data_IF_864881597534
#
_entry.id   IF_864881597534
#
_cell.length_a   1.000
_cell.length_b   1.000
_cell.length_c   1.000
_cell.angle_alpha   90.00
_cell.angle_beta   90.00
_cell.angle_gamma   90.00
#
_symmetry.space_group_name_H-M   'P 1'
#
loop_
_entity.id
_entity.type
_entity.pdbx_description
1 polymer ?
#
# COMPACT_ATOMS: atom_id res chain seq x y z
N UNK A 1 -19.89 27.08 18.70
CA UNK A 1 -20.32 26.68 16.94
C UNK A 1 -19.49 26.52 16.31
N UNK A 2 -18.55 26.35 15.85
CA UNK A 2 -17.44 26.66 14.81
C UNK A 2 -18.48 25.96 13.31
N UNK A 3 -18.58 26.75 12.92
CA UNK A 3 -19.19 26.21 11.33
C UNK A 3 -18.02 26.30 10.53
N UNK A 4 -18.27 24.84 10.39
CA UNK A 4 -16.84 24.09 9.36
C UNK A 4 -17.78 24.32 7.92
N UNK A 5 -16.88 25.75 7.76
CA UNK A 5 -16.39 26.47 5.99
C UNK A 5 -16.46 25.18 5.38
N UNK A 6 -17.19 24.76 4.16
CA UNK A 6 -16.43 24.28 3.25
C UNK A 6 -15.81 24.57 2.48
N UNK A 7 -15.02 24.02 1.76
CA UNK A 7 -13.99 24.26 0.75
C UNK A 7 -13.87 24.08 -0.20
N UNK A 8 -13.36 24.29 -1.35
CA UNK A 8 -12.93 23.40 -2.69
C UNK A 8 -11.74 23.36 -2.77
N UNK A 9 -11.95 21.73 -3.18
CA UNK A 9 -10.31 21.75 -3.08
C UNK A 9 -9.96 21.13 -4.91
N UNK A 10 -9.22 21.45 -5.59
CA UNK A 10 -8.24 20.64 -6.37
C UNK A 10 -7.59 19.65 -5.95
N UNK A 11 -7.43 18.89 -6.71
CA UNK A 11 -6.83 17.46 -6.46
C UNK A 11 -6.28 16.91 -7.64
N UNK A 12 -4.88 16.98 -7.88
CA UNK A 12 -4.36 16.31 -8.81
C UNK A 12 -3.54 14.90 -8.80
N UNK A 13 -3.24 13.91 -9.59
CA UNK A 13 -2.98 13.17 -8.27
C UNK A 13 -2.40 12.13 -10.12
N UNK A 14 -1.11 11.76 -10.07
CA UNK A 14 -0.32 10.99 -11.21
C UNK A 14 -0.54 9.40 -10.89
N UNK A 15 -0.90 9.07 -11.72
CA UNK A 15 -1.28 7.31 -12.49
C UNK A 15 -0.07 7.06 -13.09
N UNK A 16 0.40 5.96 -12.80
CA UNK A 16 1.79 5.37 -13.15
C UNK A 16 1.40 4.11 -13.88
N UNK A 17 1.47 4.32 -15.53
CA UNK A 17 0.60 2.98 -15.80
C UNK A 17 1.58 2.98 -17.43
N UNK A 18 1.19 1.77 -18.07
CA UNK A 18 1.68 1.74 -19.19
C UNK A 18 0.68 1.65 -19.85
N UNK A 19 -0.17 2.11 -20.37
CA UNK A 19 -1.07 2.49 -21.01
C UNK A 19 -1.11 3.41 -21.16
N UNK A 20 -1.18 3.67 -23.07
CA UNK A 20 -0.79 4.84 -23.51
C UNK A 20 -2.54 6.21 -23.62
N UNK A 21 -2.71 7.46 -23.23
CA UNK A 21 -3.38 7.95 -23.40
C UNK A 21 -3.71 8.97 -24.46
N UNK A 22 -4.32 8.69 -25.50
CA UNK A 22 -4.03 9.61 -26.63
C UNK A 22 -4.40 10.96 -26.72
N UNK A 23 -6.09 11.42 -26.38
CA UNK A 23 -6.74 11.77 -26.15
C UNK A 23 -7.43 12.14 -24.59
N UNK A 24 -7.24 13.53 -23.87
CA UNK A 24 -7.90 13.70 -22.83
C UNK A 24 -9.46 13.08 -22.64
N UNK A 25 -10.06 12.53 -21.63
CA UNK A 25 -11.35 12.44 -21.33
C UNK A 25 -11.82 12.60 -19.97
N UNK A 26 -13.39 12.76 -19.36
CA UNK A 26 -13.92 12.85 -18.51
C UNK A 26 -14.85 11.53 -17.87
N UNK A 27 -14.65 11.60 -16.94
CA UNK A 27 -15.42 9.88 -16.00
C UNK A 27 -15.51 10.31 -14.59
N UNK A 28 -16.74 10.66 -14.85
CA UNK A 28 -17.22 10.73 -13.68
C UNK A 28 -16.88 12.16 -12.64
N UNK A 29 -16.46 13.09 -13.51
CA UNK A 29 -16.04 14.46 -12.54
C UNK A 29 -14.72 14.41 -12.68
N UNK A 30 -13.85 13.32 -12.90
CA UNK A 30 -12.28 13.44 -12.96
C UNK A 30 -11.99 13.35 -14.26
N UNK A 31 -10.77 14.60 -14.76
CA UNK A 31 -10.82 14.69 -15.60
C UNK A 31 -9.26 14.00 -16.15
N UNK A 32 -8.88 12.97 -16.88
CA UNK A 32 -7.52 12.47 -17.38
C UNK A 32 -6.79 13.59 -18.41
N UNK A 33 -5.70 13.40 -18.13
CA UNK A 33 -4.51 13.66 -19.17
C UNK A 33 -3.48 13.32 -19.46
N UNK A 34 -2.95 12.84 -20.28
CA UNK A 34 -1.54 12.24 -20.59
C UNK A 34 -0.66 12.50 -19.78
N UNK A 35 0.75 12.25 -19.54
CA UNK A 35 1.67 13.02 -18.65
C UNK A 35 2.30 14.18 -19.65
N UNK A 36 3.59 13.47 -20.45
CA UNK A 36 3.48 13.78 -21.94
C UNK A 36 3.39 13.55 -23.12
N UNK A 37 3.67 14.38 -23.61
CA UNK A 37 2.91 14.30 -25.51
C UNK A 37 3.89 15.19 -25.83
N UNK A 38 3.92 14.79 -27.62
CA UNK A 38 4.86 15.20 -28.67
C UNK A 38 4.51 15.31 -29.82
N UNK A 39 4.20 15.50 -30.69
CA UNK A 39 3.94 15.59 -32.12
C UNK A 39 4.82 14.32 -32.78
N UNK A 40 6.23 14.13 -32.39
CA UNK A 40 7.17 13.85 -32.77
C UNK A 40 7.24 12.01 -32.24
N UNK A 41 6.94 11.99 -30.64
CA UNK A 41 7.29 10.92 -30.04
C UNK A 41 5.16 10.31 -29.44
N UNK A 42 4.49 11.49 -29.98
CA UNK A 42 3.30 11.01 -29.77
C UNK A 42 2.91 11.27 -27.55
N UNK A 43 2.51 10.29 -26.91
CA UNK A 43 2.59 10.11 -25.25
C UNK A 43 3.58 9.36 -25.45
N UNK A 44 4.06 9.73 -24.61
CA UNK A 44 5.44 8.99 -23.83
C UNK A 44 5.34 9.57 -21.99
N UNK A 45 5.94 8.98 -21.07
CA UNK A 45 6.51 8.84 -19.70
C UNK A 45 5.86 8.16 -18.97
N UNK A 46 5.44 6.72 -19.06
CA UNK A 46 4.43 6.02 -18.34
C UNK A 46 3.28 6.40 -17.51
N UNK A 47 2.81 7.82 -17.77
CA UNK A 47 1.91 8.28 -16.43
C UNK A 47 0.86 8.68 -17.30
N UNK A 48 -0.58 8.67 -16.65
CA UNK A 48 -1.20 9.96 -16.61
C UNK A 48 -1.74 11.13 -15.39
N UNK A 49 -2.05 12.26 -15.37
CA UNK A 49 -2.59 13.19 -14.69
C UNK A 49 -4.01 13.15 -14.37
N UNK A 50 -4.55 12.74 -13.34
CA UNK A 50 -6.05 12.70 -12.82
C UNK A 50 -5.99 14.02 -11.81
N UNK A 51 -7.23 14.73 -12.72
CA UNK A 51 -7.46 15.72 -11.88
C UNK A 51 -9.09 15.82 -11.52
N UNK A 52 -9.67 16.50 -10.32
CA UNK A 52 -11.22 17.13 -9.47
C UNK A 52 -10.86 17.97 -8.59
N UNK A 53 -11.79 18.24 -8.93
CA UNK A 53 -12.44 19.67 -7.81
C UNK A 53 -13.61 18.66 -6.60
N UNK A 54 -13.56 19.05 -5.11
CA UNK A 54 -13.88 18.18 -4.46
C UNK A 54 -14.10 19.40 -3.04
N UNK A 55 -15.45 19.59 -2.93
CA UNK A 55 -16.04 20.14 -1.69
C UNK A 55 -15.80 19.17 -0.32
N UNK A 56 -15.14 20.07 0.71
CA UNK A 56 -14.85 19.15 1.78
C UNK A 56 -14.45 20.39 3.15
N UNK A 57 -14.73 20.16 3.95
CA UNK A 57 -14.15 20.44 5.29
C UNK A 57 -12.96 20.83 5.68
N UNK A 58 -11.61 19.85 5.34
CA UNK A 58 -10.76 19.69 5.32
C UNK A 58 -9.89 19.31 4.35
N UNK A 59 -8.74 18.93 3.97
CA UNK A 59 -8.13 18.18 2.66
C UNK A 59 -7.78 16.83 2.81
N UNK A 60 -7.66 16.71 4.21
CA UNK A 60 -7.33 15.17 4.32
C UNK A 60 -8.82 14.32 4.14
N UNK A 61 -10.53 14.97 3.89
CA UNK A 61 -11.34 14.72 4.04
C UNK A 61 -11.55 14.61 2.31
N UNK A 62 -11.53 15.38 1.95
CA UNK A 62 -11.47 15.94 0.42
C UNK A 62 -10.12 14.56 -0.44
N UNK A 63 -9.12 14.55 -0.06
CA UNK A 63 -8.41 13.45 -0.44
C UNK A 63 -8.52 12.27 -0.33
N UNK A 64 -9.38 11.41 1.15
CA UNK A 64 -10.33 10.54 1.50
C UNK A 64 -11.28 9.73 0.47
N UNK A 65 -11.96 11.30 -0.18
CA UNK A 65 -13.07 10.89 -1.02
C UNK A 65 -12.91 10.61 -2.24
N UNK A 66 -11.99 11.63 -2.87
CA UNK A 66 -10.98 11.65 -4.18
C UNK A 66 -10.54 10.24 -4.40
N UNK A 67 -9.32 9.50 -2.99
CA UNK A 67 -8.89 8.38 -3.26
C UNK A 67 -10.07 7.12 -3.66
N UNK A 68 -11.05 7.47 -2.67
CA UNK A 68 -11.73 6.13 -2.55
C UNK A 68 -12.48 5.49 -3.93
N UNK A 69 -13.14 6.94 -4.59
CA UNK A 69 -13.37 7.13 -6.04
C UNK A 69 -12.31 6.16 -7.10
N UNK A 70 -11.32 7.17 -6.60
CA UNK A 70 -10.66 6.88 -8.29
C UNK A 70 -9.97 5.40 -8.06
N UNK A 71 -9.74 5.08 -6.46
CA UNK A 71 -9.05 3.71 -6.41
C UNK A 71 -10.41 2.53 -7.56
N UNK A 72 -11.37 2.90 -7.50
CA UNK A 72 -12.47 1.62 -8.13
C UNK A 72 -12.15 2.38 -9.69
N UNK A 73 -11.78 3.18 -10.28
CA UNK A 73 -11.83 3.59 -11.74
C UNK A 73 -10.31 3.15 -12.12
N UNK A 74 -9.18 3.37 -11.38
CA UNK A 74 -7.84 2.72 -12.06
C UNK A 74 -8.01 1.69 -11.89
N UNK A 75 -8.30 0.58 -11.21
CA UNK A 75 -8.55 -1.21 -11.23
C UNK A 75 -9.49 -1.38 -12.16
N UNK A 76 -10.61 -0.40 -12.89
CA UNK A 76 -11.15 -0.54 -14.41
C UNK A 76 -10.04 -0.47 -15.57
N UNK A 77 -9.52 0.63 -15.53
CA UNK A 77 -8.43 1.22 -16.11
C UNK A 77 -7.50 0.05 -16.01
N UNK A 78 -6.93 -0.71 -15.27
CA UNK A 78 -5.72 -1.94 -15.07
C UNK A 78 -6.11 -3.26 -16.20
N UNK A 79 -7.50 -3.51 -15.49
CA UNK A 79 -8.39 -4.54 -16.30
C UNK A 79 -8.76 -4.32 -17.38
N UNK A 80 -9.06 -3.14 -18.38
CA UNK A 80 -9.14 -3.00 -19.10
C UNK A 80 -8.27 -2.69 -20.58
N UNK A 81 -7.25 -1.98 -20.07
CA UNK A 81 -6.34 -1.88 -20.37
C UNK A 81 -4.83 -2.70 -20.60
N UNK A 82 -5.12 -3.74 -19.47
CA UNK A 82 -4.00 -4.84 -19.55
C UNK A 82 -2.76 -5.14 -19.18
N UNK A 83 -2.76 -4.09 -18.74
CA UNK A 83 -1.23 -3.27 -17.92
C UNK A 83 -1.15 -2.87 -16.54
N UNK A 84 -0.19 -2.47 -16.22
CA UNK A 84 0.21 -2.25 -14.88
C UNK A 84 -0.46 -0.89 -14.54
N UNK A 85 -1.05 -0.72 -14.06
CA UNK A 85 -1.76 0.93 -13.73
C UNK A 85 -2.22 0.85 -12.50
N UNK A 86 -1.04 1.53 -11.56
CA UNK A 86 -1.04 2.41 -10.23
C UNK A 86 -1.21 3.75 -9.65
N UNK A 87 -1.69 3.94 -8.41
CA UNK A 87 -1.58 5.36 -8.13
C UNK A 87 -0.57 5.23 -6.43
N UNK A 88 -0.45 3.85 -5.69
CA UNK A 88 0.27 3.65 -4.83
C UNK A 88 1.76 4.20 -5.08
N UNK A 89 1.98 5.01 -4.04
CA UNK A 89 3.16 5.78 -3.72
C UNK A 89 3.11 6.80 -4.46
N UNK A 90 2.75 7.18 -5.86
CA UNK A 90 2.90 8.05 -6.54
C UNK A 90 2.29 9.35 -6.31
N UNK A 91 2.82 10.65 -6.40
CA UNK A 91 2.83 12.25 -6.38
C UNK A 91 1.46 12.55 -6.29
N UNK A 92 0.91 12.99 -5.65
CA UNK A 92 -0.47 14.37 -5.67
C UNK A 92 -0.03 15.55 -5.04
N UNK A 93 -1.10 16.40 -5.63
CA UNK A 93 -1.25 17.74 -5.27
C UNK A 93 -2.41 17.83 -4.90
N UNK A 94 -2.49 18.58 -3.64
CA UNK A 94 -3.81 19.07 -3.24
C UNK A 94 -4.11 20.72 -3.13
N UNK A 95 -4.44 21.42 -3.73
CA UNK A 95 -4.97 22.64 -3.84
C UNK A 95 -6.19 23.53 -3.27
N UNK A 96 -6.36 24.43 -2.24
CA UNK A 96 -7.08 24.73 -2.17
C UNK A 96 -7.70 26.19 -2.69
N UNK A 97 -8.83 26.17 -3.27
CA UNK A 97 -9.49 26.88 -4.39
C UNK A 97 -9.76 28.52 -3.98
N UNK A 98 -10.43 28.17 -2.76
CA UNK A 98 -11.43 29.45 -2.08
C UNK A 98 -10.42 29.90 -1.06
N UNK A 99 -10.25 31.23 -1.21
CA UNK A 99 -9.93 32.30 0.26
C UNK A 99 -8.19 32.14 0.04
N UNK A 100 -7.61 31.49 -0.58
CA UNK A 100 -6.02 31.29 -0.38
C UNK A 100 -4.71 32.05 -0.83
N UNK A 101 -4.80 33.55 0.01
CA UNK A 101 -4.07 34.35 -0.68
C UNK A 101 -2.75 33.57 -0.52
N UNK A 102 -1.91 32.97 0.28
CA UNK A 102 -0.79 32.42 0.28
C UNK A 102 -0.58 31.16 -0.49
N UNK A 103 -1.44 30.75 -0.95
CA UNK A 103 -1.55 29.77 -2.40
C UNK A 103 -1.00 28.76 -1.27
N UNK A 104 -1.28 27.55 -0.31
CA UNK A 104 -0.74 27.28 0.37
C UNK A 104 -1.33 25.49 0.05
N UNK A 105 -0.20 25.16 -0.27
CA UNK A 105 -0.59 23.58 -1.02
C UNK A 105 0.16 22.25 -0.25
N UNK A 106 -0.89 20.72 -0.25
CA UNK A 106 -0.62 19.93 0.01
C UNK A 106 0.16 19.51 -0.60
N UNK A 107 1.54 18.89 -0.88
CA UNK A 107 2.50 17.69 -1.70
C UNK A 107 2.80 16.62 -1.10
N UNK A 108 2.23 15.45 -1.92
CA UNK A 108 2.85 14.47 -1.39
C UNK A 108 4.30 13.99 -3.01
N UNK A 109 5.28 14.53 -2.57
CA UNK A 109 6.41 13.94 -3.47
C UNK A 109 7.07 12.87 -3.29
N UNK A 110 6.68 11.97 -4.36
CA UNK A 110 7.16 10.55 -4.09
C UNK A 110 8.38 10.11 -5.50
N UNK A 111 9.65 9.67 -5.43
CA UNK A 111 10.34 9.27 -6.75
C UNK A 111 10.31 7.68 -6.31
N UNK A 112 10.87 7.17 -7.42
CA UNK A 112 11.31 5.25 -7.13
C UNK A 112 12.82 6.05 -7.21
N UNK A 113 13.19 5.14 -6.37
CA UNK A 113 14.29 5.10 -5.53
C UNK A 113 15.04 3.16 -6.04
N UNK A 114 16.48 3.35 -6.52
CA UNK A 114 17.14 2.15 -6.36
C UNK A 114 16.95 1.08 -5.08
N UNK A 115 16.67 -0.04 -4.61
CA UNK A 115 16.79 -0.77 -3.85
C UNK A 115 18.07 -0.98 -2.63
N UNK A 116 17.91 -0.90 -1.51
CA UNK A 116 18.85 -0.60 -0.43
C UNK A 116 19.60 -2.01 -0.34
N UNK A 117 20.55 -2.69 -0.63
CA UNK A 117 21.15 -4.21 -0.51
C UNK A 117 21.70 -4.64 1.10
N UNK A 118 20.92 -5.39 1.17
CA UNK A 118 21.35 -6.09 2.69
C UNK A 118 22.88 -6.88 2.62
N UNK A 119 23.25 -6.89 3.85
CA UNK A 119 24.51 -7.62 4.10
C UNK A 119 23.94 -9.12 4.65
N UNK A 120 24.74 -10.21 3.75
CA UNK A 120 24.39 -11.61 4.11
C UNK A 120 25.21 -11.81 5.05
N UNK A 121 25.43 -12.23 6.64
CA UNK A 121 26.52 -12.16 7.27
C UNK A 121 26.96 -13.49 7.73
N UNK A 122 27.68 -13.73 8.84
CA UNK A 122 27.62 -14.73 9.72
C UNK A 122 26.88 -15.45 10.44
N UNK A 123 25.92 -14.00 10.40
CA UNK A 123 24.38 -14.16 11.74
C UNK A 123 23.32 -15.17 10.76
N UNK A 124 23.20 -14.10 9.44
CA UNK A 124 22.42 -14.63 8.57
C UNK A 124 22.78 -16.66 8.10
N UNK A 125 23.76 -17.02 7.88
CA UNK A 125 24.42 -17.91 7.55
C UNK A 125 24.68 -19.12 8.23
N UNK A 126 24.59 -18.66 9.60
CA UNK A 126 24.42 -19.37 10.57
C UNK A 126 22.31 -19.87 10.74
N UNK A 127 21.78 -18.85 10.92
CA UNK A 127 20.26 -18.98 10.68
C UNK A 127 19.87 -19.94 9.68
N UNK A 128 20.44 -19.64 8.65
CA UNK A 128 20.34 -20.52 7.06
C UNK A 128 20.38 -21.91 7.55
N UNK A 129 21.50 -22.76 7.74
CA UNK A 129 21.96 -23.84 8.38
C UNK A 129 21.18 -24.20 9.87
N UNK A 130 20.51 -23.57 10.55
CA UNK A 130 19.60 -24.13 11.53
C UNK A 130 18.17 -24.14 11.05
N UNK A 131 17.91 -23.51 10.24
CA UNK A 131 16.66 -23.54 9.73
C UNK A 131 16.68 -25.16 8.44
N UNK A 132 17.66 -25.46 8.21
CA UNK A 132 17.47 -26.65 6.76
C UNK A 132 16.27 -28.12 7.76
N UNK A 133 16.79 -27.80 9.17
CA UNK A 133 16.03 -29.10 10.26
C UNK A 133 14.39 -28.59 9.91
N UNK A 134 13.64 -27.78 9.30
CA UNK A 134 12.37 -27.42 9.66
C UNK A 134 11.66 -28.28 8.59
N UNK A 135 10.87 -29.21 9.02
CA UNK A 135 10.12 -30.39 8.37
C UNK A 135 9.11 -29.46 7.18
N UNK A 136 8.61 -28.77 7.32
CA UNK A 136 7.88 -27.46 6.45
C UNK A 136 8.19 -26.49 5.61
N UNK A 137 8.95 -26.84 4.53
CA UNK A 137 10.03 -26.27 3.80
C UNK A 137 8.97 -25.60 2.99
N UNK A 138 7.92 -25.81 2.56
CA UNK A 138 6.95 -25.06 1.25
C UNK A 138 6.68 -23.70 2.49
N UNK A 139 6.43 -23.44 3.84
CA UNK A 139 6.63 -21.98 4.42
C UNK A 139 7.54 -21.10 3.94
N UNK A 140 8.47 -21.48 3.62
CA UNK A 140 9.91 -20.63 3.09
C UNK A 140 9.64 -19.99 1.95
N UNK A 141 9.04 -20.62 0.79
CA UNK A 141 8.56 -20.24 -0.51
C UNK A 141 7.68 -18.93 -0.08
N UNK A 142 6.55 -19.45 0.81
CA UNK A 142 5.22 -18.40 0.91
C UNK A 142 5.81 -17.06 1.76
N UNK A 143 6.96 -17.17 2.89
CA UNK A 143 7.39 -16.16 3.33
C UNK A 143 8.54 -15.38 1.83
N UNK A 144 8.77 -15.78 1.33
CA UNK A 144 10.01 -14.81 0.48
C UNK A 144 8.88 -14.24 -0.74
N UNK A 145 7.78 -15.34 -1.09
CA UNK A 145 6.81 -14.50 -2.02
C UNK A 145 6.05 -13.21 -0.66
N UNK A 146 6.03 -13.33 0.26
CA UNK A 146 5.42 -12.19 1.09
C UNK A 146 6.59 -11.00 1.49
N UNK A 147 7.98 -11.55 0.83
CA UNK A 147 9.03 -10.46 1.14
C UNK A 147 9.56 -9.80 -0.60
N UNK A 148 9.02 -10.65 -1.31
CA UNK A 148 9.08 -9.92 -2.80
C UNK A 148 7.69 -9.32 -3.11
N UNK A 149 6.74 -9.18 -2.74
CA UNK A 149 5.25 -8.80 -3.33
C UNK A 149 5.46 -7.10 -2.89
N UNK A 150 4.94 -6.26 -3.93
CA UNK A 150 4.77 -4.76 -3.74
C UNK A 150 3.05 -4.34 -3.17
N UNK A 151 2.64 -5.19 -2.79
CA UNK A 151 1.38 -4.94 -2.41
C UNK A 151 1.29 -5.24 -1.20
N UNK A 152 0.09 -4.37 -0.42
CA UNK A 152 -0.08 -4.73 1.18
C UNK A 152 -1.12 -6.40 1.19
N UNK A 153 -2.03 -6.33 0.48
CA UNK A 153 -2.96 -7.64 0.28
C UNK A 153 -2.33 -8.89 -0.01
N UNK A 154 -1.90 -8.07 -0.78
CA UNK A 154 -0.75 -9.36 -1.47
C UNK A 154 0.11 -10.36 -0.25
N UNK A 155 0.89 -9.52 0.39
CA UNK A 155 1.82 -10.04 1.26
C UNK A 155 0.97 -10.34 2.85
N UNK A 156 0.16 -10.00 3.02
CA UNK A 156 -0.68 -9.87 3.60
C UNK A 156 -1.60 -11.74 3.68
N UNK A 157 -1.98 -11.95 2.12
CA UNK A 157 -2.45 -13.08 1.67
C UNK A 157 -1.23 -14.11 1.91
N UNK A 158 -0.05 -13.77 1.51
CA UNK A 158 1.22 -14.49 1.62
C UNK A 158 1.33 -15.02 2.85
N UNK A 159 1.50 -13.98 4.24
CA UNK A 159 1.55 -14.77 5.32
C UNK A 159 0.54 -15.04 6.29
N UNK A 160 -0.82 -14.81 5.62
CA UNK A 160 -1.64 -16.18 6.24
C UNK A 160 -1.63 -17.31 5.41
N UNK A 161 -0.95 -17.81 4.22
CA UNK A 161 -1.26 -19.09 3.79
C UNK A 161 0.17 -19.78 4.36
N UNK A 162 1.44 -18.64 5.07
CA UNK A 162 2.92 -19.45 5.71
C UNK A 162 2.01 -19.80 6.65
N UNK A 163 1.27 -18.86 7.63
CA UNK A 163 0.76 -19.44 9.30
C UNK A 163 0.10 -20.67 8.81
N UNK A 164 -0.72 -20.58 7.65
CA UNK A 164 -1.72 -22.04 7.35
C UNK A 164 -0.68 -23.20 7.20
N UNK A 165 0.41 -23.13 6.82
CA UNK A 165 1.20 -24.06 6.14
C UNK A 165 2.23 -24.49 7.64
N UNK A 166 2.87 -23.15 8.28
CA UNK A 166 3.06 -23.99 9.61
C UNK A 166 2.53 -24.81 11.07
N UNK A 167 1.03 -24.44 10.36
CA UNK A 167 -0.08 -25.24 11.32
C UNK A 167 -0.37 -26.64 10.64
N UNK A 168 -0.39 -26.60 9.20
CA UNK A 168 -0.80 -28.04 8.95
C UNK A 168 -2.11 -28.26 9.22
N UNK A 169 -2.90 -29.62 8.90
CA UNK A 169 -3.88 -29.74 8.89
C UNK A 169 -3.99 -30.85 9.97
N UNK A 170 -5.75 -30.78 10.77
CA UNK A 170 -6.34 -31.82 11.28
C UNK A 170 -7.71 -32.54 11.38
N UNK A 171 -7.32 -33.62 10.97
CA UNK A 171 -9.08 -34.01 11.24
C UNK A 171 -9.79 -34.04 12.00
N UNK A 172 -11.21 -33.18 11.94
CA UNK A 172 -12.16 -32.97 12.83
C UNK A 172 -13.54 -33.91 12.04
N UNK A 173 -14.32 -34.75 13.29
CA UNK A 173 -15.08 -35.25 13.32
C UNK A 173 -16.63 -34.09 13.25
N UNK A 174 -17.15 -34.12 12.50
CA UNK A 174 -18.32 -33.18 12.53
C UNK A 174 -19.76 -34.18 12.58
N UNK A 175 -20.94 -34.47 13.28
CA UNK A 175 -22.34 -34.55 12.52
C UNK A 175 -22.81 -33.56 11.52
N UNK A 176 -23.40 -34.41 10.56
CA UNK A 176 -24.10 -34.06 9.35
C UNK A 176 -25.49 -33.29 10.22
N UNK A 177 -26.10 -32.64 9.40
CA UNK A 177 -27.44 -32.55 9.63
C UNK A 177 -28.44 -34.10 9.78
N UNK A 178 -28.20 -34.81 8.80
CA UNK A 178 -28.43 -35.64 9.41
C UNK A 178 -28.43 -36.76 10.23
N UNK A 179 -27.60 -36.47 11.36
CA UNK A 179 -26.89 -37.53 11.95
C UNK A 179 -25.75 -38.23 11.91
N UNK A 180 -25.31 -38.69 10.51
CA UNK A 180 -23.99 -39.06 9.72
C UNK A 180 -22.58 -38.23 10.45
N UNK A 181 -21.96 -38.52 10.92
CA UNK A 181 -20.66 -38.27 11.20
C UNK A 181 -19.83 -38.30 9.91
N UNK A 182 -18.88 -37.23 9.69
CA UNK A 182 -18.14 -37.05 8.77
C UNK A 182 -16.82 -36.50 9.10
N UNK A 183 -15.80 -36.78 8.78
CA UNK A 183 -14.27 -36.42 8.88
C UNK A 183 -14.33 -34.95 7.92
N UNK A 184 -13.35 -34.12 8.07
CA UNK A 184 -13.15 -32.87 7.68
C UNK A 184 -12.16 -32.85 7.84
N UNK A 185 -10.96 -32.09 6.54
CA UNK A 185 -10.11 -31.93 6.88
C UNK A 185 -9.61 -30.33 7.33
N UNK A 186 -9.30 -29.48 8.66
CA UNK A 186 -9.11 -28.30 8.21
C UNK A 186 -8.02 -27.94 9.20
N UNK A 187 -7.28 -26.81 9.13
CA UNK A 187 -6.05 -26.16 9.15
C UNK A 187 -6.43 -26.35 11.01
N UNK A 188 -5.47 -26.46 11.59
CA UNK A 188 -5.15 -26.59 12.69
C UNK A 188 -4.84 -24.91 13.43
N UNK A 189 -6.11 -24.25 13.81
CA UNK A 189 -6.06 -22.89 14.35
C UNK A 189 -5.19 -22.90 15.68
N UNK A 190 -5.28 -24.09 16.56
CA UNK A 190 -4.60 -23.91 17.65
C UNK A 190 -3.14 -23.05 17.88
N UNK A 191 -2.40 -24.32 16.62
CA UNK A 191 -1.04 -23.57 16.39
C UNK A 191 -0.91 -22.50 16.07
N UNK A 192 -1.79 -21.63 14.77
CA UNK A 192 -1.16 -20.32 14.25
C UNK A 192 -1.59 -19.37 15.87
N UNK A 193 -2.67 -19.76 16.82
CA UNK A 193 -3.38 -18.95 17.74
C UNK A 193 -1.89 -19.09 18.57
N UNK A 194 -1.18 -20.24 19.08
CA UNK A 194 -0.12 -20.17 20.21
C UNK A 194 1.30 -19.53 18.96
N UNK A 195 1.79 -19.70 18.02
CA UNK A 195 2.24 -18.96 17.11
C UNK A 195 1.73 -17.17 17.02
N UNK A 196 1.05 -16.71 17.13
CA UNK A 196 0.86 -15.42 17.27
C UNK A 196 0.76 -14.61 18.57
N UNK A 197 0.29 -15.65 19.87
CA UNK A 197 0.35 -15.45 20.81
C UNK A 197 -0.20 -13.74 21.16
N UNK A 198 -1.37 -13.49 20.31
CA UNK A 198 -2.11 -12.34 20.55
C UNK A 198 -3.73 -12.55 19.86
N UNK A 199 -4.48 -12.61 20.81
CA UNK A 199 -5.76 -13.25 20.56
C UNK A 199 -6.59 -12.11 19.73
N UNK A 200 -6.00 -10.45 19.70
CA UNK A 200 -6.84 -9.79 18.63
C UNK A 200 -6.37 -9.94 17.49
N UNK A 201 -5.01 -10.41 17.46
CA UNK A 201 -4.26 -10.22 16.30
C UNK A 201 -5.27 -11.73 15.76
N UNK A 202 -5.35 -12.80 16.46
CA UNK A 202 -5.69 -13.77 16.03
C UNK A 202 -6.94 -13.86 15.60
N UNK A 203 -8.07 -13.42 16.23
CA UNK A 203 -9.33 -12.86 15.82
C UNK A 203 -9.72 -11.91 14.42
N UNK A 204 -8.94 -11.11 14.38
CA UNK A 204 -8.88 -10.32 13.38
C UNK A 204 -8.46 -11.19 11.82
N UNK A 205 -7.55 -11.84 11.93
CA UNK A 205 -7.06 -12.33 11.02
C UNK A 205 -8.23 -13.56 10.77
N UNK A 206 -8.74 -14.46 11.44
CA UNK A 206 -9.60 -15.84 11.25
C UNK A 206 -10.54 -15.96 11.74
N UNK A 207 -11.30 -15.13 12.05
CA UNK A 207 -12.70 -14.90 13.32
C UNK A 207 -13.64 -15.38 11.71
N UNK A 208 -14.58 -16.27 12.44
CA UNK A 208 -15.19 -16.77 11.27
C UNK A 208 -16.02 -15.81 11.09
N UNK A 209 -16.94 -16.07 9.45
CA UNK A 209 -17.27 -15.03 8.56
C UNK A 209 -16.96 -13.51 8.59
N UNK A 210 -16.03 -13.38 8.74
CA UNK A 210 -15.34 -11.65 8.98
C UNK A 210 -14.09 -11.42 9.17
N UNK A 211 -13.53 -12.50 9.18
CA UNK A 211 -11.62 -12.37 9.34
C UNK A 211 -11.11 -12.10 8.10
N UNK A 212 -10.44 -11.23 8.44
CA UNK A 212 -9.03 -10.63 7.28
C UNK A 212 -9.21 -11.76 6.49
N UNK A 213 -8.77 -12.93 6.78
CA UNK A 213 -8.26 -13.94 5.52
C UNK A 213 -9.70 -14.52 5.23
N UNK A 214 -11.01 -14.50 5.44
CA UNK A 214 -12.59 -14.67 4.79
C UNK A 214 -12.29 -14.07 4.07
N UNK A 215 -11.95 -12.35 4.16
CA UNK A 215 -12.32 -11.42 3.47
C UNK A 215 -11.55 -11.46 2.10
N UNK A 216 -10.00 -11.74 2.46
CA UNK A 216 -9.21 -11.69 1.12
C UNK A 216 -9.36 -13.04 0.21
N UNK A 217 -9.74 -14.32 0.93
CA UNK A 217 -9.82 -15.05 0.02
C UNK A 217 -11.16 -15.62 -0.60
N UNK A 218 -12.22 -14.50 -0.47
CA UNK A 218 -13.57 -14.82 -1.04
C UNK A 218 -13.71 -13.83 -1.15
N UNK A 219 -13.09 -12.44 -1.75
CA UNK A 219 -13.33 -11.42 -2.25
C UNK A 219 -14.11 -10.42 -1.53
N UNK A 220 -14.44 -10.57 -0.30
CA UNK A 220 -14.96 -9.38 0.07
C UNK A 220 -14.05 -7.72 0.44
N UNK A 221 -15.09 -7.21 0.59
CA UNK A 221 -13.97 -5.97 1.02
C UNK A 221 -13.68 -5.64 2.35
N UNK A 222 -12.74 -5.42 2.59
CA UNK A 222 -11.94 -4.96 3.72
C UNK A 222 -10.98 -3.81 4.06
N UNK A 223 -11.53 -3.60 4.99
CA UNK A 223 -11.00 -2.21 5.87
C UNK A 223 -9.79 -2.67 6.74
N UNK A 224 -8.79 -2.41 5.93
CA UNK A 224 -7.17 -2.55 7.27
C UNK A 224 -7.17 -1.26 8.22
N UNK A 225 -7.07 -1.54 9.74
CA UNK A 225 -6.97 -0.21 10.41
C UNK A 225 -5.95 -0.62 11.32
N UNK A 226 -4.98 -1.34 10.53
CA UNK A 226 -2.89 -1.60 11.32
C UNK A 226 -2.83 -2.69 10.22
N UNK A 227 -1.17 -2.33 10.38
CA UNK A 227 -0.65 -3.49 9.64
C UNK A 227 -0.76 -4.90 10.29
N UNK A 228 -0.75 -5.24 9.95
CA UNK A 228 -1.02 -7.01 10.35
C UNK A 228 -0.29 -7.19 9.50
N UNK A 229 0.29 -7.28 8.24
CA UNK A 229 1.21 -7.77 7.70
C UNK A 229 2.79 -7.56 9.00
N UNK A 230 2.81 -6.59 9.22
CA UNK A 230 4.33 -6.20 9.71
C UNK A 230 4.12 -7.23 11.51
N UNK A 231 3.34 -7.05 11.81
CA UNK A 231 2.37 -7.68 13.26
C UNK A 231 3.23 -9.21 13.17
N UNK A 232 2.48 -9.83 12.02
CA UNK A 232 2.56 -11.18 11.45
C UNK A 232 3.56 -11.45 11.27
N UNK A 233 4.57 -10.74 10.62
CA UNK A 233 5.93 -11.35 10.18
C UNK A 233 6.96 -11.04 10.91
N UNK A 234 6.48 -10.57 11.61
CA UNK A 234 7.87 -10.14 13.31
C UNK A 234 7.32 -11.31 13.93
N UNK A 235 5.86 -11.89 14.54
CA UNK A 235 5.23 -13.41 14.85
C UNK A 235 5.98 -14.42 14.35
N UNK A 236 6.18 -14.41 12.99
CA UNK A 236 7.41 -15.68 12.56
C UNK A 236 8.00 -15.50 12.52
N UNK A 237 9.24 -13.98 12.75
CA UNK A 237 10.49 -14.57 13.01
C UNK A 237 10.75 -14.60 14.37
N UNK A 238 9.48 -13.94 14.87
CA UNK A 238 9.97 -14.57 16.69
C UNK A 238 10.12 -16.16 16.74
N UNK A 239 9.02 -16.61 16.25
CA UNK A 239 8.94 -18.13 16.17
C UNK A 239 10.04 -19.20 15.59
N UNK A 240 10.65 -18.30 14.43
CA UNK A 240 12.05 -19.17 14.73
C UNK A 240 12.92 -18.98 14.70
N UNK A 241 13.52 -17.39 15.39
CA UNK A 241 14.43 -16.97 16.47
C UNK A 241 14.17 -18.13 18.04
N UNK A 242 13.33 -18.86 18.15
CA UNK A 242 12.88 -19.18 19.31
C UNK A 242 12.98 -20.64 19.57
N UNK A 243 12.81 -21.14 18.09
CA UNK A 243 12.77 -22.88 17.74
C UNK A 243 14.09 -22.97 17.58
N UNK A 244 14.59 -22.35 16.62
CA UNK A 244 15.83 -22.88 15.89
C UNK A 244 17.25 -22.19 16.46
N UNK A 245 16.88 -21.48 17.50
CA UNK A 245 17.98 -20.40 18.33
C UNK A 245 18.84 -19.66 17.58
N UNK A 246 17.75 -18.61 16.00
CA UNK A 246 18.68 -17.70 15.20
C UNK A 246 18.44 -16.32 15.91
N UNK A 247 19.15 -15.88 15.06
CA UNK A 247 19.28 -14.42 15.60
C UNK A 247 18.53 -13.24 14.38
N UNK A 248 17.73 -13.93 13.65
CA UNK A 248 17.12 -12.98 12.75
C UNK A 248 16.54 -11.86 13.29
N UNK A 249 16.78 -10.74 12.61
CA UNK A 249 16.24 -8.88 13.14
C UNK A 249 14.85 -8.92 13.36
N UNK A 250 14.21 -8.96 14.24
CA UNK A 250 12.98 -8.73 14.41
C UNK A 250 12.35 -7.27 14.26
N UNK A 251 13.25 -6.27 14.38
CA UNK A 251 13.13 -4.70 14.52
C UNK A 251 12.80 -4.40 12.75
N UNK A 252 12.95 -5.03 11.86
CA UNK A 252 13.00 -4.76 10.26
C UNK A 252 11.74 -3.94 10.07
N UNK A 253 11.75 -2.70 9.54
CA UNK A 253 10.55 -1.86 9.06
C UNK A 253 10.41 -2.34 7.44
N UNK A 254 9.04 -2.50 7.20
CA UNK A 254 8.51 -2.57 5.92
C UNK A 254 9.46 -3.82 5.62
N UNK A 255 10.11 -5.40 5.64
CA UNK A 255 10.59 -6.19 5.19
C UNK A 255 10.96 -6.41 3.72
N UNK A 256 9.29 -5.49 2.64
CA UNK A 256 9.49 -5.95 1.57
C UNK A 256 10.81 -5.44 1.12
N UNK A 257 11.71 -6.03 0.02
CA UNK A 257 12.68 -5.68 -0.54
C UNK A 257 12.60 -5.93 -1.88
N UNK A 258 11.99 -5.70 -3.14
CA UNK A 258 11.93 -5.89 -4.09
C UNK A 258 12.87 -5.14 -5.11
N UNK A 259 13.01 -5.79 -6.53
CA UNK A 259 13.98 -5.17 -7.32
C UNK A 259 13.00 -3.35 -8.02
N UNK A 260 11.87 -3.34 -7.66
CA UNK A 260 10.82 -2.30 -8.46
C UNK A 260 9.68 -1.95 -7.05
N UNK A 261 9.40 -0.59 -7.02
CA UNK A 261 8.28 -0.58 -6.48
C UNK A 261 8.86 0.05 -4.99
N UNK A 262 10.46 0.62 -4.81
CA UNK A 262 10.40 1.37 -3.79
C UNK A 262 10.70 2.35 -4.05
N UNK A 263 9.97 3.66 -3.16
CA UNK A 263 9.57 4.93 -2.70
C UNK A 263 10.45 5.62 -1.53
N UNK A 264 11.06 6.60 -2.06
CA UNK A 264 11.75 8.13 -0.95
C UNK A 264 10.38 9.03 -1.41
N UNK A 265 9.28 9.09 -0.23
CA UNK A 265 8.41 10.24 -0.08
C UNK A 265 8.82 11.42 0.79
N UNK A 266 8.41 12.45 0.23
CA UNK A 266 8.20 13.68 1.10
C UNK A 266 6.90 14.14 1.33
N UNK A 267 6.19 14.66 2.73
CA UNK A 267 4.58 15.18 2.42
C UNK A 267 4.69 16.02 3.13
N UNK A 268 4.73 17.40 2.99
CA UNK A 268 4.31 18.56 3.25
C UNK A 268 3.82 19.33 3.03
N UNK A 269 3.01 20.47 3.79
CA UNK A 269 2.28 21.86 3.53
C UNK A 269 3.67 22.38 2.83
N UNK A 270 3.36 23.11 1.50
CA UNK A 270 4.18 24.10 1.18
C UNK A 270 3.31 25.42 0.28
N UNK A 271 4.39 27.02 0.33
CA UNK A 271 4.03 27.95 0.13
C UNK A 271 4.76 28.38 -1.04
N UNK A 272 4.32 29.32 -2.22
CA UNK A 272 5.14 29.61 -3.11
C UNK A 272 5.70 31.24 -2.43
N UNK A 273 7.26 31.04 -2.70
CA UNK A 273 8.49 32.21 -2.64
C UNK A 273 7.66 34.05 -3.71
N UNK A 274 7.07 33.16 -4.56
CA UNK A 274 6.66 33.90 -5.54
C UNK A 274 4.90 33.67 -5.67
N UNK A 275 4.48 35.24 -5.93
CA UNK A 275 2.99 34.74 -6.03
C UNK A 275 2.44 34.13 -7.56
N UNK A 276 3.44 34.65 -8.08
CA UNK A 276 3.32 33.82 -9.83
C UNK A 276 3.59 32.72 -10.18
N UNK A 277 4.45 32.10 -9.41
CA UNK A 277 4.47 30.31 -9.27
C UNK A 277 3.43 29.68 -9.79
N UNK A 278 3.97 28.87 -10.49
CA UNK A 278 2.57 27.85 -10.89
C UNK A 278 3.02 26.70 -10.18
N UNK A 279 1.71 26.67 -9.57
CA UNK A 279 1.52 25.37 -8.68
C UNK A 279 0.35 24.29 -9.36
N UNK A 280 1.12 23.41 -10.26
CA UNK A 280 0.52 21.98 -10.62
C UNK A 280 1.93 21.31 -10.86
N UNK A 281 0.61 20.00 -10.51
CA UNK A 281 1.24 18.38 -10.21
C UNK A 281 2.59 18.29 -11.09
N UNK A 282 2.70 18.61 -12.53
CA UNK A 282 3.47 17.93 -13.08
C UNK A 282 4.64 18.98 -12.91
N UNK A 283 4.73 20.32 -13.29
CA UNK A 283 5.82 21.03 -12.97
C UNK A 283 6.30 20.85 -11.72
N UNK A 284 5.63 20.48 -10.36
CA UNK A 284 6.50 20.37 -8.79
C UNK A 284 6.98 18.69 -9.43
N UNK A 285 6.56 17.71 -9.78
CA UNK A 285 7.12 16.53 -10.00
C UNK A 285 8.22 16.62 -11.04
N UNK A 286 8.62 17.76 -12.08
CA UNK A 286 9.71 17.90 -13.13
C UNK A 286 11.03 18.97 -12.41
N UNK A 287 10.60 19.65 -11.58
CA UNK A 287 11.37 20.47 -10.81
C UNK A 287 12.59 20.32 -10.31
N UNK A 288 13.95 19.99 -10.22
CA UNK A 288 15.03 19.64 -10.30
C UNK A 288 15.16 20.08 -8.47
N UNK A 289 15.50 19.40 -7.38
CA UNK A 289 15.08 19.27 -5.68
C UNK A 289 15.68 20.41 -5.48
N UNK A 290 16.67 21.12 -6.26
CA UNK A 290 17.42 22.55 -5.32
C UNK A 290 16.33 23.59 -5.64
N UNK A 291 15.68 23.42 -6.94
CA UNK A 291 15.20 24.92 -7.85
C UNK A 291 14.12 24.47 -7.22
N UNK A 292 13.20 23.67 -6.16
CA UNK A 292 12.12 23.45 -5.73
C UNK A 292 12.12 24.14 -4.68
N UNK A 293 13.09 23.87 -3.62
CA UNK A 293 13.53 24.61 -2.33
C UNK A 293 14.22 26.30 -2.39
N UNK A 294 14.05 25.93 -3.41
CA UNK A 294 14.23 27.95 -3.88
C UNK A 294 12.95 28.85 -4.53
N UNK A 295 11.91 28.24 -4.63
CA UNK A 295 10.98 28.07 -5.36
C UNK A 295 9.41 28.67 -4.07
N UNK A 296 9.56 27.75 -2.93
CA UNK A 296 9.00 27.04 -2.01
C UNK A 296 9.23 27.52 -0.48
N UNK A 297 8.26 27.52 -0.02
CA UNK A 297 8.50 27.37 2.01
C UNK A 297 7.64 26.34 2.61
N UNK A 298 8.44 25.02 3.09
CA UNK A 298 7.76 24.41 4.29
C UNK A 298 6.96 25.26 4.85
N UNK A 299 5.55 25.17 5.09
CA UNK A 299 4.73 25.69 6.40
C UNK A 299 4.25 24.47 7.14
N UNK A 300 4.24 24.42 8.06
CA UNK A 300 3.65 24.31 9.57
C UNK A 300 2.24 24.09 9.46
N UNK A 301 1.15 23.64 9.44
CA UNK A 301 -0.17 23.84 9.51
C UNK A 301 -0.37 22.97 10.87
N UNK A 302 -0.90 24.11 11.89
CA UNK A 302 -1.61 23.43 12.93
C UNK A 302 -2.82 22.80 12.80
N UNK A 303 -3.55 21.40 13.22
CA UNK A 303 -4.69 20.76 12.77
C UNK A 303 -4.61 20.42 11.45
N UNK A 304 -3.93 19.76 10.44
CA UNK A 304 -4.38 19.22 9.29
C UNK A 304 -4.49 17.33 9.77
#
# INVERSE_FOLDING_TARGET
MVINKMNDYLIEYKIKTLSELWEPFEYKGFSFKNWDFSGARGCFGDAWIVSRQIEAKNAQEAFLTFQNELNSIVERIGFISQCSTTINSQPFLILKLNSDEEKIFFFLNSKEVSPVPLHFTEEEKDALIKLEGFEKQDVFKYLNESTNTETYYTRLAMLVITLESIAGEKELTEKCKCGKERKIIVTDKDIIKTLLNDEAVFKAIFSYNGGLRNNLFHGKSITIDKDYAGVIYKKLVEHFNNQFKTKISTDVVDPQRTFGGNYMASRCFWKPRDVSAKIELKILCELPEDDFNHQFDIVVVENY
#
